data_IF_144826357387
#
_entry.id   IF_144826357387
#
_cell.length_a   1.000
_cell.length_b   1.000
_cell.length_c   1.000
_cell.angle_alpha   90.00
_cell.angle_beta   90.00
_cell.angle_gamma   90.00
#
_symmetry.space_group_name_H-M   'P 1'
#
loop_
_entity.id
_entity.type
_entity.pdbx_description
1 polymer ?
#
# COMPACT_ATOMS: atom_id res chain seq x y z
N UNK A 1 -28.35 34.43 -3.92
CA UNK A 1 -26.52 34.05 -3.92
C UNK A 1 -25.95 33.33 -2.62
N UNK A 2 -25.76 34.18 -1.55
CA UNK A 2 -25.07 33.31 -0.07
C UNK A 2 -26.41 32.34 0.13
N UNK A 3 -27.44 32.63 0.40
CA UNK A 3 -28.15 31.72 0.73
C UNK A 3 -28.33 30.18 0.17
N UNK A 4 -28.27 30.41 -1.13
CA UNK A 4 -28.33 29.22 -2.51
C UNK A 4 -26.82 28.45 -2.22
N UNK A 5 -25.99 29.21 -1.85
CA UNK A 5 -24.63 28.39 -2.04
C UNK A 5 -24.54 27.66 -0.38
N UNK A 6 -25.05 28.30 0.83
CA UNK A 6 -25.49 27.56 2.27
C UNK A 6 -26.00 26.45 2.00
N UNK A 7 -27.18 26.31 1.18
CA UNK A 7 -28.17 25.17 1.24
C UNK A 7 -27.60 24.42 0.61
N UNK A 8 -26.73 24.47 -0.51
CA UNK A 8 -25.80 23.70 -1.47
C UNK A 8 -25.03 23.02 -0.49
N UNK A 9 -24.03 23.63 -0.15
CA UNK A 9 -23.17 22.89 0.78
C UNK A 9 -23.82 22.23 1.98
N UNK A 10 -24.95 22.55 2.30
CA UNK A 10 -25.71 21.78 3.66
C UNK A 10 -25.83 20.34 2.46
N UNK A 11 -26.70 20.16 1.27
CA UNK A 11 -27.31 18.83 1.09
C UNK A 11 -25.79 18.01 0.40
N UNK A 12 -24.70 18.77 -0.11
CA UNK A 12 -23.25 18.25 -0.46
C UNK A 12 -23.14 17.60 0.70
N UNK A 13 -23.13 17.82 2.42
CA UNK A 13 -22.29 17.57 3.18
C UNK A 13 -23.31 16.38 3.87
N UNK A 14 -24.73 16.51 3.59
CA UNK A 14 -25.51 14.95 3.94
C UNK A 14 -25.28 14.55 2.80
N UNK A 15 -25.50 14.64 1.39
CA UNK A 15 -25.02 13.05 0.83
C UNK A 15 -23.51 12.68 1.07
N UNK A 16 -22.84 13.68 1.44
CA UNK A 16 -21.36 12.94 1.52
C UNK A 16 -21.39 11.58 2.77
N UNK A 17 -22.32 12.45 3.92
CA UNK A 17 -22.43 11.78 4.91
C UNK A 17 -22.79 10.20 4.47
N UNK A 18 -24.10 10.54 3.99
CA UNK A 18 -24.82 9.38 3.23
C UNK A 18 -23.89 8.43 3.11
N UNK A 19 -23.07 8.56 1.57
CA UNK A 19 -22.39 7.80 1.31
C UNK A 19 -20.97 7.21 1.93
N UNK A 20 -20.45 7.88 2.88
CA UNK A 20 -19.57 7.34 3.65
C UNK A 20 -19.63 6.72 4.89
N UNK A 21 -21.18 6.77 5.24
CA UNK A 21 -21.75 5.95 6.31
C UNK A 21 -22.88 4.45 4.97
N UNK A 22 -22.35 4.63 3.95
CA UNK A 22 -23.12 3.20 3.10
C UNK A 22 -22.19 2.32 3.58
N UNK A 23 -23.07 1.21 4.50
CA UNK A 23 -22.32 -0.04 4.80
C UNK A 23 -21.47 -0.77 3.78
N UNK A 24 -21.99 -0.35 2.41
CA UNK A 24 -20.76 -1.08 1.44
C UNK A 24 -19.14 -0.28 0.86
N UNK A 25 -19.21 0.88 1.41
CA UNK A 25 -18.67 1.95 1.10
C UNK A 25 -17.46 1.31 2.71
N UNK A 26 -18.23 0.87 3.79
CA UNK A 26 -17.27 0.70 4.71
C UNK A 26 -16.43 -0.35 4.56
N UNK A 27 -17.28 -1.57 4.26
CA UNK A 27 -16.67 -2.85 4.10
C UNK A 27 -15.56 -3.05 3.09
N UNK A 28 -16.11 -1.79 1.70
CA UNK A 28 -14.73 -2.03 0.86
C UNK A 28 -13.65 -1.57 1.16
N UNK A 29 -13.57 -0.07 2.70
CA UNK A 29 -12.59 0.93 3.18
C UNK A 29 -11.67 -0.42 4.33
N UNK A 30 -12.33 -1.34 4.58
CA UNK A 30 -11.76 -2.63 5.71
C UNK A 30 -10.75 -3.38 4.46
N UNK A 31 -11.69 -3.56 3.31
CA UNK A 31 -10.63 -4.36 2.36
C UNK A 31 -9.63 -3.79 1.80
N UNK A 32 -9.95 -3.01 1.11
CA UNK A 32 -8.53 -1.85 1.21
C UNK A 32 -7.35 -1.62 2.28
N UNK A 33 -8.01 -1.59 4.00
CA UNK A 33 -6.90 -1.74 4.47
C UNK A 33 -6.27 -3.22 4.99
N UNK A 34 -6.70 -4.02 4.88
CA UNK A 34 -6.89 -5.91 5.15
C UNK A 34 -5.35 -5.75 3.73
N UNK A 35 -6.06 -5.32 2.78
CA UNK A 35 -5.08 -5.44 1.39
C UNK A 35 -3.62 -4.78 1.81
N UNK A 36 -3.55 -3.65 2.35
CA UNK A 36 -2.44 -2.93 2.74
C UNK A 36 -1.40 -3.30 3.70
N UNK A 37 -2.02 -3.81 4.33
CA UNK A 37 -1.65 -4.64 5.22
C UNK A 37 -0.77 -5.68 4.53
N UNK A 38 -1.56 -6.91 4.35
CA UNK A 38 -1.10 -8.09 3.55
C UNK A 38 0.04 -7.72 2.13
N UNK A 39 -0.25 -6.29 2.05
CA UNK A 39 1.02 -6.31 0.54
C UNK A 39 2.37 -5.46 1.74
N UNK A 40 2.21 -4.85 2.62
CA UNK A 40 3.37 -4.34 3.67
C UNK A 40 4.22 -5.49 4.21
N UNK A 41 3.29 -6.43 4.65
CA UNK A 41 3.99 -8.25 4.92
C UNK A 41 4.53 -8.83 3.93
N UNK A 42 3.94 -8.63 3.07
CA UNK A 42 4.83 -9.87 1.42
C UNK A 42 5.96 -8.89 1.65
N UNK A 43 5.43 -7.45 1.62
CA UNK A 43 7.13 -6.76 0.90
C UNK A 43 8.20 -6.54 1.83
N UNK A 44 8.07 -6.41 3.09
CA UNK A 44 8.73 -7.27 4.28
C UNK A 44 9.52 -8.61 3.76
N UNK A 45 8.59 -9.54 4.18
CA UNK A 45 9.16 -10.65 3.71
C UNK A 45 9.72 -10.53 2.13
N UNK A 46 9.74 -10.49 1.91
CA UNK A 46 10.36 -10.49 0.33
C UNK A 46 11.73 -9.51 0.24
N UNK A 47 11.60 -8.60 1.06
CA UNK A 47 13.34 -7.48 1.72
C UNK A 47 13.90 -8.44 2.31
N UNK A 48 13.50 -8.98 3.64
CA UNK A 48 14.21 -10.25 4.00
C UNK A 48 15.31 -11.39 3.32
N UNK A 49 13.99 -11.76 2.38
CA UNK A 49 14.63 -13.14 1.83
C UNK A 49 15.44 -12.03 0.65
N UNK A 50 15.54 -11.23 0.02
CA UNK A 50 16.65 -10.58 -0.74
C UNK A 50 17.61 -9.92 -0.18
N UNK A 51 17.87 -9.61 0.77
CA UNK A 51 18.93 -9.44 1.84
C UNK A 51 19.58 -10.34 2.17
N UNK A 52 18.85 -12.10 3.14
CA UNK A 52 19.18 -12.59 2.86
C UNK A 52 20.47 -13.67 1.26
N UNK A 53 19.60 -13.46 0.32
CA UNK A 53 20.13 -13.81 -0.83
C UNK A 53 21.36 -13.34 -1.31
N UNK A 54 21.12 -11.85 -0.55
CA UNK A 54 22.61 -11.18 -1.39
C UNK A 54 23.52 -11.73 -0.80
N UNK A 55 23.41 -11.69 1.06
CA UNK A 55 24.63 -12.10 2.10
C UNK A 55 24.98 -13.56 1.75
N UNK A 56 24.17 -14.35 0.75
CA UNK A 56 24.69 -15.71 0.62
C UNK A 56 25.54 -15.71 -1.32
N UNK A 57 25.12 -15.55 -1.84
CA UNK A 57 25.63 -15.17 -2.98
C UNK A 57 26.30 -13.99 -3.20
N UNK A 58 26.22 -13.21 -2.72
CA UNK A 58 27.05 -12.16 -3.21
C UNK A 58 26.41 -10.76 -4.46
N UNK A 59 25.04 -11.49 -4.78
CA UNK A 59 24.30 -10.95 -6.20
C UNK A 59 23.34 -10.16 -5.70
N UNK A 60 23.28 -9.17 -6.91
CA UNK A 60 21.94 -8.05 -5.93
C UNK A 60 21.19 -8.31 -7.79
N UNK A 61 21.23 -9.36 -8.51
CA UNK A 61 19.91 -9.62 -9.22
C UNK A 61 20.08 -11.34 -8.94
N UNK A 62 18.39 -12.16 -9.19
CA UNK A 62 17.88 -12.99 -9.36
C UNK A 62 17.24 -13.23 -10.88
N UNK A 63 17.13 -14.83 -11.05
CA UNK A 63 16.61 -15.14 -12.04
C UNK A 63 15.04 -15.85 -11.81
N UNK A 64 14.07 -15.32 -12.33
CA UNK A 64 12.59 -15.63 -12.17
C UNK A 64 12.38 -17.23 -12.75
N UNK A 65 11.15 -17.61 -12.37
CA UNK A 65 11.41 -18.49 -13.09
C UNK A 65 10.56 -18.89 -14.51
N UNK A 66 10.36 -17.28 -15.49
CA UNK A 66 9.75 -17.52 -16.33
C UNK A 66 11.57 -16.82 -17.59
N UNK A 67 12.15 -17.11 -16.75
CA UNK A 67 13.72 -16.67 -17.14
C UNK A 67 13.93 -15.47 -17.71
N UNK A 68 13.63 -14.29 -16.76
CA UNK A 68 13.84 -13.19 -16.89
C UNK A 68 14.82 -12.68 -15.50
N UNK A 69 15.52 -12.07 -15.67
CA UNK A 69 16.82 -11.75 -14.85
C UNK A 69 16.39 -9.90 -14.14
N UNK A 70 15.80 -10.41 -12.54
CA UNK A 70 15.52 -8.72 -11.90
C UNK A 70 16.67 -8.72 -11.01
N UNK A 71 16.54 -7.22 -11.07
CA UNK A 71 17.39 -6.45 -10.45
C UNK A 71 16.99 -6.15 -9.13
N UNK A 72 18.01 -6.13 -8.02
CA UNK A 72 17.54 -5.38 -6.48
C UNK A 72 18.02 -4.37 -5.91
N UNK A 73 17.97 -3.58 -5.17
CA UNK A 73 18.68 -2.47 -4.64
C UNK A 73 18.44 -2.45 -3.45
N UNK A 74 19.44 -2.84 -2.06
CA UNK A 74 19.47 -3.22 -0.88
C UNK A 74 19.38 -1.58 -0.26
N UNK A 75 18.46 -0.95 -0.17
CA UNK A 75 18.56 0.85 0.35
C UNK A 75 19.01 1.12 1.86
N UNK A 76 18.93 -0.09 2.48
CA UNK A 76 18.67 -0.09 3.76
C UNK A 76 20.60 -0.37 4.53
N UNK A 77 20.73 0.91 4.69
CA UNK A 77 22.28 0.98 5.41
C UNK A 77 21.99 0.14 6.92
N UNK A 78 22.64 -0.71 7.28
CA UNK A 78 23.19 -1.09 8.79
C UNK A 78 23.95 -0.10 9.73
N UNK A 79 23.40 0.85 10.49
CA UNK A 79 24.10 1.48 11.36
C UNK A 79 24.46 0.40 12.35
N UNK A 80 25.99 0.30 12.33
CA UNK A 80 26.22 -0.43 13.49
C UNK A 80 26.12 0.69 14.93
N UNK A 81 25.60 0.36 16.03
CA UNK A 81 25.19 0.89 17.00
C UNK A 81 26.63 1.30 17.60
#
# INVERSE_FOLDING_TARGET
KKDELDQYNHQYKERKGQLQNNPQVIALKVDIADLNEQKKDLEETLSGHLINYHSLTNSTSFDTSEGDQWEFVIKAKIKKK
#
